data_IF_667831449814
#
_entry.id   IF_667831449814
#
_cell.length_a   1.000
_cell.length_b   1.000
_cell.length_c   1.000
_cell.angle_alpha   90.00
_cell.angle_beta   90.00
_cell.angle_gamma   90.00
#
_symmetry.space_group_name_H-M   'P 1'
#
loop_
_entity.id
_entity.type
_entity.pdbx_description
1 polymer ?
#
# COMPACT_ATOMS: atom_id res chain seq x y z
N UNK A 1 -20.49 -1.39 16.44
CA UNK A 1 -20.49 -0.14 15.35
C UNK A 1 -18.96 -0.56 14.61
N UNK A 2 -18.83 -0.80 13.78
CA UNK A 2 -17.73 -1.29 12.70
C UNK A 2 -17.20 0.16 12.31
N UNK A 3 -15.80 0.45 12.54
CA UNK A 3 -15.17 1.51 11.66
C UNK A 3 -13.69 1.01 12.01
N UNK A 4 -13.06 1.39 10.71
CA UNK A 4 -11.65 1.64 10.72
C UNK A 4 -11.15 3.36 10.40
N UNK A 5 -9.51 3.45 10.78
CA UNK A 5 -9.01 4.60 10.91
C UNK A 5 -8.95 4.82 9.70
N UNK A 6 -9.21 6.16 9.38
CA UNK A 6 -9.34 7.20 7.95
C UNK A 6 -7.92 7.26 8.24
N UNK A 7 -7.60 7.33 6.76
CA UNK A 7 -6.43 7.17 6.33
C UNK A 7 -5.86 7.55 4.92
N UNK A 8 -4.81 8.13 4.67
CA UNK A 8 -4.46 8.59 3.20
C UNK A 8 -3.18 8.47 2.76
N UNK A 9 -2.57 8.69 1.56
CA UNK A 9 -1.25 8.29 1.01
C UNK A 9 -0.86 9.64 0.78
N UNK A 10 0.37 10.25 1.27
CA UNK A 10 0.38 11.61 0.98
C UNK A 10 2.13 11.07 0.55
N UNK A 11 2.88 11.76 -0.86
CA UNK A 11 3.81 12.33 -1.25
C UNK A 11 4.56 13.13 -1.05
N UNK A 12 5.36 12.64 -0.29
CA UNK A 12 6.50 13.15 0.71
C UNK A 12 7.24 14.21 -0.82
N UNK A 13 7.46 13.98 -2.19
CA UNK A 13 8.55 13.98 -2.81
C UNK A 13 7.75 14.81 -3.78
N UNK A 14 6.37 15.17 -3.98
CA UNK A 14 5.74 16.47 -4.44
C UNK A 14 5.45 17.59 -3.77
N UNK A 15 4.86 18.52 -4.76
CA UNK A 15 4.72 20.24 -4.10
C UNK A 15 3.19 20.07 -3.37
N UNK A 16 3.57 20.42 -2.12
CA UNK A 16 2.65 21.01 -0.92
C UNK A 16 2.15 19.65 0.09
N UNK A 17 3.41 18.70 -0.11
CA UNK A 17 3.32 17.74 1.33
C UNK A 17 3.21 18.40 2.66
N UNK A 18 3.78 19.31 3.39
CA UNK A 18 3.73 19.89 4.53
C UNK A 18 1.81 20.49 4.90
N UNK A 19 1.76 20.87 3.59
CA UNK A 19 0.32 21.51 3.41
C UNK A 19 -0.98 20.61 3.73
N UNK A 20 -0.48 19.65 2.86
CA UNK A 20 -1.71 18.70 2.79
C UNK A 20 -1.44 17.66 4.05
N UNK A 21 -0.57 17.36 5.12
CA UNK A 21 -0.27 16.47 6.15
C UNK A 21 -1.03 17.88 6.68
N UNK A 22 -0.72 18.85 7.35
CA UNK A 22 -1.28 20.06 7.94
C UNK A 22 -3.20 20.25 8.09
N UNK A 23 -3.35 20.28 6.41
CA UNK A 23 -4.97 20.18 5.66
C UNK A 23 -5.57 18.53 6.41
N UNK A 24 -4.76 17.56 6.44
CA UNK A 24 -5.41 15.64 6.93
C UNK A 24 -5.24 15.88 8.44
N UNK A 25 -4.44 17.00 8.85
CA UNK A 25 -4.43 16.75 10.36
C UNK A 25 -6.02 17.64 11.20
N UNK A 26 -6.21 19.15 10.24
CA UNK A 26 -7.27 19.50 10.42
C UNK A 26 -8.59 19.33 10.22
N UNK A 27 -8.62 18.10 9.36
CA UNK A 27 -9.59 17.56 8.47
C UNK A 27 -10.15 16.13 9.83
N UNK A 28 -9.35 15.74 10.85
CA UNK A 28 -9.63 14.64 11.38
C UNK A 28 -9.19 13.55 10.63
N UNK A 29 -8.06 13.55 9.41
CA UNK A 29 -7.51 11.74 9.37
C UNK A 29 -6.96 11.51 10.83
N UNK A 30 -6.86 10.30 11.02
CA UNK A 30 -6.39 9.09 11.71
C UNK A 30 -4.57 8.81 11.65
N UNK A 31 -4.56 8.57 10.32
CA UNK A 31 -3.48 8.18 9.87
C UNK A 31 -2.93 8.40 8.25
N UNK A 32 -1.53 8.00 8.13
CA UNK A 32 -1.37 8.49 6.87
C UNK A 32 -0.38 7.29 6.18
N UNK A 33 -0.10 7.41 4.96
CA UNK A 33 0.78 6.27 4.44
C UNK A 33 1.75 7.53 3.44
N UNK A 34 3.07 7.42 3.99
CA UNK A 34 4.39 8.34 3.30
C UNK A 34 4.62 7.36 2.03
N UNK A 35 3.89 8.33 0.83
CA UNK A 35 4.37 7.71 -0.61
C UNK A 35 5.69 8.37 -0.77
N UNK A 36 6.74 7.10 -1.20
CA UNK A 36 7.95 7.37 -1.49
C UNK A 36 8.15 7.68 -3.60
N UNK A 37 6.72 7.55 -3.91
CA UNK A 37 7.34 7.00 -5.19
C UNK A 37 7.76 7.83 -6.79
N UNK A 38 8.16 9.41 -6.12
CA UNK A 38 8.81 10.39 -6.52
C UNK A 38 10.39 10.24 -5.90
N UNK A 39 10.29 9.26 -5.09
CA UNK A 39 11.73 9.07 -4.44
C UNK A 39 12.47 8.54 -5.54
N UNK A 40 13.91 8.91 -5.98
CA UNK A 40 15.20 8.36 -6.72
C UNK A 40 16.51 8.97 -6.18
N UNK A 41 17.18 7.53 -5.85
CA UNK A 41 18.31 8.55 -5.20
C UNK A 41 18.96 8.48 -6.60
N UNK A 42 19.07 9.38 -7.34
CA UNK A 42 20.33 9.70 -8.61
C UNK A 42 21.67 10.01 -7.34
N UNK A 43 22.21 9.16 -8.22
CA UNK A 43 24.08 9.20 -7.41
C UNK A 43 24.09 10.87 -7.34
N UNK A 44 24.06 11.79 -8.01
CA UNK A 44 24.26 13.04 -7.80
C UNK A 44 22.93 14.41 -7.25
N UNK A 45 22.38 13.18 -6.44
CA UNK A 45 21.06 14.54 -5.71
C UNK A 45 20.76 13.31 -4.24
N UNK A 46 21.59 12.32 -4.38
CA UNK A 46 21.23 11.18 -3.28
C UNK A 46 21.41 11.68 -1.62
N UNK A 47 22.55 12.84 -1.50
CA UNK A 47 22.06 13.40 -0.27
C UNK A 47 21.05 14.21 0.23
N UNK A 48 20.61 15.14 -1.53
CA UNK A 48 19.71 16.15 -1.07
C UNK A 48 18.15 15.56 -0.87
N UNK A 49 18.18 14.01 -1.33
CA UNK A 49 16.60 12.95 -1.34
C UNK A 49 16.75 12.74 -0.21
N UNK A 50 17.82 11.95 0.48
CA UNK A 50 17.74 11.43 2.07
C UNK A 50 17.65 12.90 2.85
N UNK A 51 18.14 13.72 2.62
CA UNK A 51 17.95 14.86 3.44
C UNK A 51 16.38 15.32 3.62
N UNK A 52 15.86 15.08 2.26
CA UNK A 52 14.09 15.48 2.24
C UNK A 52 13.54 14.68 2.49
N UNK A 53 13.98 12.85 2.19
CA UNK A 53 13.26 11.67 3.29
C UNK A 53 13.22 12.31 4.73
N UNK A 54 14.34 12.00 5.46
CA UNK A 54 14.69 12.93 6.91
C UNK A 54 13.49 13.77 7.31
N UNK A 55 13.86 14.79 6.59
CA UNK A 55 12.75 15.70 6.89
C UNK A 55 11.44 15.65 7.20
N UNK A 56 11.01 14.87 6.09
CA UNK A 56 9.27 14.39 5.58
C UNK A 56 9.32 13.66 6.91
N UNK A 57 10.25 12.42 7.49
CA UNK A 57 10.11 11.67 8.14
C UNK A 57 9.88 12.34 9.91
N UNK A 58 10.64 13.32 9.95
CA UNK A 58 10.34 14.46 10.91
C UNK A 58 8.93 15.03 11.00
N UNK A 59 8.43 15.37 10.14
CA UNK A 59 7.26 16.09 9.85
C UNK A 59 5.75 15.08 9.73
N UNK A 60 6.18 14.05 9.40
CA UNK A 60 4.95 12.65 10.15
C UNK A 60 4.94 12.54 11.41
N UNK A 61 6.47 12.40 12.27
CA UNK A 61 6.59 12.23 14.07
C UNK A 61 5.92 13.23 14.48
N UNK A 62 6.22 14.51 14.12
CA UNK A 62 5.47 16.12 14.45
C UNK A 62 4.12 15.56 14.29
N UNK A 63 3.43 15.16 13.25
CA UNK A 63 2.18 15.46 13.18
C UNK A 63 1.05 14.47 13.98
N UNK A 64 1.63 13.58 14.75
CA UNK A 64 1.25 12.82 16.02
C UNK A 64 -0.23 12.07 15.06
N UNK A 65 -0.11 11.97 13.82
CA UNK A 65 -1.37 10.75 12.79
C UNK A 65 -0.49 9.32 12.93
N UNK A 66 -1.05 7.99 13.45
CA UNK A 66 -1.00 7.31 12.99
C UNK A 66 0.17 7.07 11.89
N UNK A 67 1.45 6.36 12.03
CA UNK A 67 2.20 6.37 10.66
C UNK A 67 1.95 4.90 10.23
N UNK A 68 1.32 4.58 9.47
CA UNK A 68 0.62 3.03 8.79
C UNK A 68 1.45 2.71 8.00
N UNK A 69 1.58 3.14 6.94
CA UNK A 69 2.92 2.83 5.96
C UNK A 69 3.91 3.51 5.30
N UNK A 70 4.88 3.50 4.86
CA UNK A 70 5.61 4.01 4.12
C UNK A 70 5.67 2.72 2.72
N UNK A 71 5.14 3.50 1.39
CA UNK A 71 5.08 3.13 0.05
C UNK A 71 6.28 3.40 -0.33
N UNK A 72 7.01 2.29 -0.61
CA UNK A 72 8.36 2.58 -1.24
C UNK A 72 7.47 2.51 -2.86
N UNK A 73 8.79 3.37 -3.40
CA UNK A 73 8.77 3.43 -4.84
C UNK A 73 9.06 2.60 -5.95
N UNK A 74 8.00 2.33 -7.10
CA UNK A 74 7.94 1.29 -7.94
C UNK A 74 8.83 1.39 -9.42
N UNK A 75 8.70 0.67 -10.23
CA UNK A 75 9.02 0.64 -11.28
C UNK A 75 10.56 -0.54 -11.53
N UNK A 76 11.34 -0.09 -12.69
CA UNK A 76 12.28 -0.96 -13.01
C UNK A 76 13.32 -0.80 -11.72
N UNK A 77 13.72 0.27 -11.27
CA UNK A 77 15.01 0.36 -10.11
C UNK A 77 14.21 -0.19 -8.86
N UNK A 78 13.52 -0.68 -8.60
CA UNK A 78 12.53 -0.99 -7.46
C UNK A 78 11.70 -2.59 -7.72
N UNK A 79 11.97 -3.42 -8.30
CA UNK A 79 11.68 -4.39 -8.72
C UNK A 79 12.67 -5.59 -8.38
N UNK A 80 11.32 -5.95 -7.43
CA UNK A 80 11.93 -6.97 -6.07
C UNK A 80 11.43 -8.28 -6.45
N UNK A 81 10.66 -8.58 -8.08
CA UNK A 81 10.86 -10.07 -8.71
C UNK A 81 11.48 -10.44 -9.93
N UNK A 82 12.68 -8.94 -10.10
CA UNK A 82 12.91 -9.10 -11.57
C UNK A 82 13.77 -10.78 -11.69
N UNK A 83 13.49 -11.12 -12.83
CA UNK A 83 14.27 -12.30 -13.50
C UNK A 83 15.79 -12.26 -13.58
N UNK A 84 16.38 -11.07 -13.95
CA UNK A 84 17.16 -10.60 -14.17
C UNK A 84 18.22 -9.96 -13.17
N UNK A 85 19.34 -11.28 -12.27
CA UNK A 85 19.66 -10.72 -10.86
C UNK A 85 20.44 -9.30 -10.74
N UNK A 86 20.75 -8.63 -11.50
CA UNK A 86 21.32 -7.16 -11.49
C UNK A 86 20.58 -6.04 -11.01
N UNK A 87 19.04 -6.52 -11.96
CA UNK A 87 17.83 -5.66 -11.96
C UNK A 87 17.58 -5.38 -10.40
N UNK A 88 17.14 -7.06 -10.03
CA UNK A 88 16.69 -7.11 -8.84
C UNK A 88 18.09 -6.98 -7.40
N UNK A 89 19.05 -6.80 -7.75
CA UNK A 89 20.43 -6.55 -6.88
C UNK A 89 20.34 -4.82 -6.67
N UNK A 90 19.96 -4.25 -7.73
CA UNK A 90 19.76 -2.58 -7.43
C UNK A 90 18.54 -2.20 -6.79
N UNK A 91 17.02 -3.06 -6.68
CA UNK A 91 16.09 -2.90 -5.84
C UNK A 91 16.24 -2.91 -4.70
N UNK A 92 17.30 -4.09 -4.65
CA UNK A 92 17.43 -4.61 -3.20
C UNK A 92 18.47 -3.36 -2.18
N UNK A 93 19.23 -3.18 -3.23
CA UNK A 93 20.02 -1.96 -2.60
C UNK A 93 19.73 -0.54 -2.18
N UNK A 94 18.81 -0.52 -3.17
CA UNK A 94 17.64 0.68 -3.44
C UNK A 94 17.00 0.77 -1.24
N UNK A 95 16.46 -0.07 -1.07
CA UNK A 95 15.26 -0.21 -0.29
C UNK A 95 16.49 -0.38 1.34
N UNK A 96 17.12 -1.24 1.07
CA UNK A 96 18.48 -1.28 2.39
C UNK A 96 18.80 0.13 2.55
N UNK A 97 19.03 0.85 1.82
CA UNK A 97 19.69 1.84 1.95
C UNK A 97 19.07 3.42 3.28
N UNK A 98 17.70 2.84 2.89
CA UNK A 98 16.54 3.73 3.02
C UNK A 98 15.94 3.08 4.73
N UNK A 99 15.64 1.36 4.76
CA UNK A 99 15.11 0.78 5.41
C UNK A 99 15.79 1.34 7.27
N UNK A 100 16.93 1.61 7.60
CA UNK A 100 17.43 2.08 8.88
C UNK A 100 17.05 3.21 9.50
N UNK A 101 16.81 4.37 7.92
CA UNK A 101 16.75 5.40 8.42
C UNK A 101 15.16 5.88 8.97
N UNK A 102 14.00 4.75 8.36
CA UNK A 102 12.90 4.86 8.22
C UNK A 102 12.46 4.09 9.70
N UNK A 103 13.22 2.76 10.08
CA UNK A 103 12.82 2.38 10.97
C UNK A 103 12.90 3.08 12.23
N UNK A 104 13.78 3.98 12.28
CA UNK A 104 13.94 5.16 13.59
C UNK A 104 12.63 5.54 13.67
N UNK A 105 11.19 5.72 13.24
CA UNK A 105 10.44 5.84 12.81
C UNK A 105 9.04 5.44 13.12
N UNK A 106 9.66 4.24 13.17
CA UNK A 106 8.56 3.08 13.62
C UNK A 106 7.52 3.00 12.69
N UNK A 107 7.30 2.76 11.57
CA UNK A 107 6.14 2.97 10.63
C UNK A 107 5.16 1.36 11.19
N UNK A 108 4.03 1.34 10.53
CA UNK A 108 3.33 0.08 11.33
C UNK A 108 3.60 -1.12 10.08
N UNK A 109 4.44 -0.20 8.42
CA UNK A 109 4.59 -1.72 7.42
C UNK A 109 5.35 -1.02 6.82
N UNK A 110 6.41 -1.61 5.83
CA UNK A 110 6.13 -0.83 4.30
C UNK A 110 5.53 -1.86 3.32
N UNK A 111 5.44 -0.82 2.32
CA UNK A 111 4.27 -1.31 1.17
C UNK A 111 4.92 -1.39 0.02
N UNK A 112 4.98 -2.16 -0.21
CA UNK A 112 6.17 -2.56 -1.72
C UNK A 112 4.91 -3.12 -2.96
N UNK A 113 6.00 -2.39 -4.03
CA UNK A 113 4.94 -3.48 -5.01
C UNK A 113 6.13 -4.81 -5.37
N UNK A 114 5.56 -5.78 -5.51
CA UNK A 114 6.30 -6.76 -5.31
C UNK A 114 6.99 -7.09 -6.66
N UNK A 115 6.48 -7.04 -8.10
CA UNK A 115 6.59 -6.65 -9.64
C UNK A 115 6.19 -5.63 -10.25
N UNK A 116 6.85 -5.40 -11.11
CA UNK A 116 6.58 -4.77 -12.41
C UNK A 116 5.92 -5.17 -14.02
N UNK A 117 4.64 -5.02 -14.45
CA UNK A 117 4.63 -5.47 -15.90
C UNK A 117 5.18 -5.10 -16.84
N UNK A 118 5.25 -5.43 -17.85
CA UNK A 118 4.32 -6.89 -18.03
C UNK A 118 5.16 -8.25 -17.52
N UNK A 119 4.33 -9.02 -16.94
CA UNK A 119 4.45 -10.25 -16.63
C UNK A 119 4.55 -11.34 -17.74
N UNK A 120 5.40 -12.10 -18.61
CA UNK A 120 4.73 -13.17 -19.12
C UNK A 120 4.26 -14.47 -18.71
N UNK A 121 3.14 -15.25 -18.99
CA UNK A 121 3.20 -16.64 -18.23
C UNK A 121 4.28 -17.62 -17.87
N UNK A 122 5.41 -17.87 -19.20
CA UNK A 122 6.59 -18.82 -18.87
C UNK A 122 7.82 -17.92 -17.90
N UNK A 123 7.61 -16.74 -17.78
CA UNK A 123 8.63 -16.17 -16.29
C UNK A 123 7.83 -16.36 -15.29
N UNK A 124 6.87 -15.96 -15.09
CA UNK A 124 5.91 -15.98 -14.11
C UNK A 124 6.60 -16.64 -13.06
N UNK A 125 6.56 -18.18 -12.55
CA UNK A 125 7.52 -18.55 -11.68
C UNK A 125 8.53 -17.92 -11.72
N UNK A 126 9.44 -18.14 -12.28
CA UNK A 126 10.77 -17.74 -11.76
C UNK A 126 10.81 -16.15 -11.20
N UNK A 127 9.87 -15.41 -11.25
CA UNK A 127 10.12 -14.06 -11.17
C UNK A 127 8.86 -14.16 -9.33
N UNK A 128 8.03 -15.27 -9.13
CA UNK A 128 7.47 -15.44 -8.33
C UNK A 128 8.62 -16.13 -7.11
N UNK A 129 9.86 -17.22 -7.80
CA UNK A 129 10.57 -17.13 -7.18
C UNK A 129 11.50 -15.72 -6.39
N UNK A 130 11.82 -15.27 -7.76
CA UNK A 130 12.61 -14.41 -7.22
C UNK A 130 12.23 -13.00 -5.75
N UNK A 131 11.04 -12.94 -6.04
CA UNK A 131 10.64 -12.24 -5.02
C UNK A 131 10.37 -12.95 -3.30
N UNK A 132 10.02 -13.90 -3.35
CA UNK A 132 10.27 -15.11 -2.28
C UNK A 132 11.73 -14.42 -2.35
N UNK A 133 12.84 -14.96 -2.67
CA UNK A 133 14.63 -14.64 -2.50
C UNK A 133 14.37 -13.00 -2.05
N UNK A 134 13.93 -12.17 -2.78
CA UNK A 134 14.37 -10.93 -2.31
C UNK A 134 13.25 -10.72 -0.90
N UNK A 135 12.14 -11.27 -0.48
CA UNK A 135 11.47 -10.48 0.73
C UNK A 135 12.16 -11.15 2.16
N UNK A 136 12.40 -12.71 1.68
CA UNK A 136 13.69 -13.37 2.29
C UNK A 136 14.92 -12.64 3.32
N UNK A 137 15.39 -11.63 1.93
CA UNK A 137 16.54 -10.68 2.50
C UNK A 137 15.99 -9.56 3.25
N UNK A 138 14.92 -8.59 2.71
CA UNK A 138 14.34 -7.75 3.30
C UNK A 138 14.05 -7.83 4.71
N UNK A 139 13.12 -9.57 4.87
CA UNK A 139 13.14 -9.29 6.55
C UNK A 139 14.54 -9.90 7.67
N UNK A 140 15.45 -10.05 6.95
CA UNK A 140 16.62 -9.46 7.91
C UNK A 140 16.99 -8.85 8.32
N UNK A 141 16.88 -7.18 7.86
CA UNK A 141 16.84 -6.31 7.47
C UNK A 141 16.44 -5.34 8.29
N UNK A 142 15.17 -5.56 8.38
CA UNK A 142 14.01 -4.50 9.32
C UNK A 142 13.07 -5.87 10.23
N UNK A 143 13.07 -5.24 11.27
CA UNK A 143 11.36 -5.66 11.86
C UNK A 143 10.23 -5.42 11.84
N UNK A 144 10.23 -4.26 11.07
CA UNK A 144 8.72 -3.25 10.73
C UNK A 144 9.09 -4.53 9.27
N UNK A 145 7.10 -4.91 9.85
CA UNK A 145 6.51 -5.75 8.59
C UNK A 145 6.36 -5.26 7.43
N UNK A 146 6.46 -6.08 6.41
CA UNK A 146 6.39 -5.99 4.90
C UNK A 146 5.38 -5.99 4.19
N UNK A 147 4.33 -5.19 3.88
CA UNK A 147 3.02 -5.66 3.51
C UNK A 147 3.58 -5.73 1.60
N UNK A 148 2.97 -7.14 1.05
CA UNK A 148 3.05 -6.88 -0.54
C UNK A 148 1.64 -6.26 -1.46
N UNK A 149 1.95 -5.46 -1.64
CA UNK A 149 0.67 -5.09 -2.63
C UNK A 149 0.22 -5.89 -3.52
N UNK A 150 -1.22 -6.15 -3.50
CA UNK A 150 -1.95 -6.82 -4.72
C UNK A 150 -1.96 -5.99 -5.95
N UNK A 151 -1.40 -6.50 -6.95
CA UNK A 151 -1.14 -5.59 -8.29
C UNK A 151 -2.16 -5.84 -9.50
N UNK A 152 -2.42 -5.00 -10.41
CA UNK A 152 -3.14 -5.24 -11.33
C UNK A 152 -2.85 -6.29 -12.17
N UNK A 153 -3.46 -6.35 -13.51
CA UNK A 153 -2.93 -6.80 -14.81
C UNK A 153 -2.61 -8.31 -15.06
N UNK A 154 -0.99 -7.95 -14.75
CA UNK A 154 0.03 -8.87 -15.41
C UNK A 154 0.99 -8.96 -14.18
N UNK A 155 0.98 -8.16 -13.07
CA UNK A 155 1.50 -7.86 -12.37
C UNK A 155 1.49 -9.47 -10.96
N UNK A 156 2.24 -9.83 -10.09
CA UNK A 156 2.72 -10.60 -9.14
C UNK A 156 1.13 -10.16 -8.36
N UNK A 157 0.71 -10.86 -7.49
CA UNK A 157 -0.10 -10.70 -6.32
C UNK A 157 -1.48 -10.19 -7.31
N UNK A 158 -1.85 -10.97 -8.25
CA UNK A 158 -3.04 -10.09 -9.26
C UNK A 158 -4.77 -10.75 -8.96
N UNK A 159 -4.26 -12.21 -7.97
CA UNK A 159 -5.22 -12.47 -7.58
C UNK A 159 -5.18 -12.98 -5.83
N UNK A 160 -5.85 -13.02 -4.65
CA UNK A 160 -5.68 -13.44 -3.47
C UNK A 160 -5.40 -14.22 -3.59
N UNK A 161 -5.63 -16.00 -4.18
CA UNK A 161 -4.90 -17.25 -3.88
C UNK A 161 -3.22 -17.09 -4.60
N UNK A 162 -2.88 -16.05 -5.07
CA UNK A 162 -1.02 -15.86 -5.45
C UNK A 162 -0.96 -15.08 -4.23
N UNK A 163 -1.69 -13.99 -3.94
CA UNK A 163 -1.05 -13.24 -2.75
C UNK A 163 -0.72 -14.49 -1.26
N UNK A 164 -1.61 -15.09 -0.74
CA UNK A 164 -1.75 -16.55 -0.26
C UNK A 164 -0.39 -17.27 -0.45
N UNK A 165 0.31 -17.72 -1.70
CA UNK A 165 1.09 -18.25 -2.25
C UNK A 165 2.72 -17.37 -1.86
N UNK A 166 2.55 -16.21 -2.00
CA UNK A 166 3.72 -15.35 -1.88
C UNK A 166 3.85 -15.17 -0.33
N UNK A 167 2.90 -14.52 0.90
CA UNK A 167 3.26 -14.54 2.04
C UNK A 167 3.26 -15.81 3.12
N UNK A 168 2.38 -17.17 2.50
CA UNK A 168 2.69 -18.06 3.10
C UNK A 168 3.61 -18.77 3.08
N UNK A 169 4.27 -18.67 2.00
CA UNK A 169 5.95 -18.95 1.82
C UNK A 169 7.11 -18.08 2.92
N UNK A 170 6.80 -17.06 3.19
CA UNK A 170 7.57 -16.19 3.98
C UNK A 170 7.62 -16.54 5.68
N UNK A 171 8.77 -16.08 6.27
CA UNK A 171 8.97 -16.04 7.82
C UNK A 171 7.66 -14.99 8.28
N UNK A 172 7.57 -14.91 9.40
CA UNK A 172 6.78 -13.77 9.98
C UNK A 172 7.07 -12.50 9.77
N UNK A 173 6.20 -11.39 9.69
CA UNK A 173 6.30 -10.42 8.93
C UNK A 173 6.36 -9.65 7.53
N UNK A 174 5.32 -10.59 6.65
CA UNK A 174 5.32 -10.48 5.00
C UNK A 174 3.74 -10.72 5.31
N UNK A 175 3.41 -9.74 5.17
CA UNK A 175 1.96 -9.64 4.93
C UNK A 175 0.67 -8.93 3.71
N UNK A 176 -0.16 -8.56 3.20
CA UNK A 176 -0.64 -7.30 2.27
C UNK A 176 -1.09 -6.89 2.91
N UNK A 177 -0.89 -5.20 1.44
CA UNK A 177 -1.66 -4.15 1.08
C UNK A 177 -2.47 -4.97 0.26
N UNK A 178 -3.75 -4.60 0.82
CA UNK A 178 -4.56 -4.54 -0.10
C UNK A 178 -5.44 -3.53 -0.77
N UNK A 179 -4.88 -3.76 -1.79
CA UNK A 179 -5.27 -2.21 -2.89
C UNK A 179 -6.78 -2.74 -3.87
N UNK A 180 -7.74 -2.84 -3.27
CA UNK A 180 -9.23 -3.14 -4.00
C UNK A 180 -9.49 -2.70 -5.24
N UNK A 181 -8.77 -1.53 -5.79
CA UNK A 181 -8.88 -1.17 -6.82
C UNK A 181 -7.84 -2.52 -8.22
N UNK A 182 -7.27 -3.19 -7.65
CA UNK A 182 -6.32 -3.79 -8.23
C UNK A 182 -7.06 -5.23 -8.69
N UNK A 183 -8.07 -5.55 -7.74
CA UNK A 183 -8.76 -7.23 -8.09
C UNK A 183 -9.48 -7.04 -9.55
N UNK A 184 -8.95 -6.88 -10.54
CA UNK A 184 -9.36 -6.83 -11.86
C UNK A 184 -10.06 -8.10 -12.00
N UNK A 185 -9.62 -9.51 -11.75
CA UNK A 185 -10.33 -10.65 -11.76
C UNK A 185 -11.06 -11.51 -10.83
N UNK A 186 -11.28 -10.73 -9.89
CA UNK A 186 -12.01 -11.15 -8.58
C UNK A 186 -12.74 -10.18 -7.65
N UNK A 187 -13.52 -10.68 -7.19
CA UNK A 187 -14.41 -9.30 -6.69
C UNK A 187 -13.35 -8.95 -5.69
N UNK A 188 -13.29 -7.58 -5.22
CA UNK A 188 -12.40 -7.04 -3.94
C UNK A 188 -13.23 -8.00 -2.59
N UNK A 189 -14.03 -7.94 -2.30
CA UNK A 189 -14.68 -8.63 -1.03
C UNK A 189 -14.42 -10.40 -0.89
N UNK A 190 -14.48 -10.65 -1.86
CA UNK A 190 -13.87 -12.12 -1.84
C UNK A 190 -12.71 -12.13 -1.57
N UNK A 191 -11.60 -11.72 -2.64
CA UNK A 191 -10.19 -11.27 -2.08
C UNK A 191 -10.08 -10.98 -0.59
N UNK A 192 -10.79 -10.15 -0.35
CA UNK A 192 -10.36 -9.59 1.65
C UNK A 192 -11.03 -10.88 2.34
N UNK A 193 -11.90 -11.46 2.20
CA UNK A 193 -12.10 -12.60 2.52
C UNK A 193 -11.08 -13.95 2.60
N UNK A 194 -10.25 -14.14 1.32
CA UNK A 194 -9.38 -15.13 1.04
C UNK A 194 -8.21 -14.72 1.79
N UNK A 195 -7.58 -13.42 1.39
CA UNK A 195 -6.64 -13.08 2.28
C UNK A 195 -6.74 -13.07 3.77
N UNK A 196 -7.81 -12.49 4.44
CA UNK A 196 -7.96 -13.01 5.98
C UNK A 196 -7.29 -12.13 6.78
N UNK A 197 -6.45 -12.63 7.98
CA UNK A 197 -5.89 -12.71 8.47
C UNK A 197 -4.33 -11.93 8.15
N UNK A 198 -4.29 -12.46 6.87
CA UNK A 198 -3.05 -11.55 6.33
C UNK A 198 -2.94 -10.17 5.76
N UNK A 199 -3.88 -9.80 6.04
CA UNK A 199 -4.03 -8.48 5.59
C UNK A 199 -3.21 -7.33 6.83
N UNK A 200 -2.47 -7.02 6.43
CA UNK A 200 -1.60 -5.37 7.01
C UNK A 200 -2.20 -3.92 7.20
N UNK A 201 -2.76 -3.94 6.21
CA UNK A 201 -3.02 -2.71 5.34
C UNK A 201 -4.00 -2.93 4.26
N UNK A 202 -4.34 -1.26 3.83
CA UNK A 202 -5.26 -1.25 2.66
C UNK A 202 -5.11 -0.08 1.95
N UNK A 203 -5.44 0.00 0.49
CA UNK A 203 -5.54 0.78 -0.12
C UNK A 203 -6.56 1.07 -0.73
N UNK A 204 -7.31 1.89 -0.58
CA UNK A 204 -9.11 2.10 -0.89
C UNK A 204 -9.34 3.09 -2.50
N UNK A 205 -9.71 2.83 -3.04
CA UNK A 205 -10.57 3.71 -4.80
C UNK A 205 -11.10 2.34 -4.93
N UNK A 206 -12.27 3.17 -5.94
CA UNK A 206 -13.15 1.94 -6.54
C UNK A 206 -12.60 2.22 -8.08
N UNK A 207 -13.45 1.49 -9.00
CA UNK A 207 -12.71 0.99 -10.31
C UNK A 207 -13.90 0.26 -10.95
N UNK A 208 -13.95 0.01 -12.16
CA UNK A 208 -14.86 -0.30 -13.18
C UNK A 208 -14.60 -1.97 -13.59
N UNK A 209 -13.96 -2.63 -13.01
CA UNK A 209 -13.58 -4.38 -12.87
C UNK A 209 -13.01 -4.05 -14.66
N UNK A 210 -12.44 -3.05 -15.26
CA UNK A 210 -11.78 -3.24 -16.45
C UNK A 210 -10.60 -2.50 -16.21
N UNK A 211 -10.48 -1.76 -15.41
CA UNK A 211 -8.86 -1.34 -15.36
C UNK A 211 -8.81 -0.48 -14.14
N UNK A 212 -7.65 -0.30 -13.36
CA UNK A 212 -7.26 0.76 -12.23
C UNK A 212 -8.00 2.18 -12.99
N UNK A 213 -8.48 2.97 -11.60
CA UNK A 213 -9.42 4.06 -11.82
C UNK A 213 -8.73 5.31 -10.57
N UNK A 214 -8.58 4.19 -9.86
CA UNK A 214 -8.92 5.55 -8.68
C UNK A 214 -9.80 6.32 -7.83
N UNK A 215 -10.89 5.90 -8.83
CA UNK A 215 -11.84 6.66 -8.14
C UNK A 215 -12.10 6.95 -6.52
N UNK A 216 -12.89 8.03 -6.21
CA UNK A 216 -14.03 7.68 -5.09
C UNK A 216 -14.63 6.57 -4.83
N UNK A 217 -14.97 5.88 -3.51
CA UNK A 217 -16.13 4.58 -3.04
C UNK A 217 -17.08 4.99 -3.20
N UNK A 218 -17.72 4.50 -4.42
CA UNK A 218 -19.29 4.67 -5.12
C UNK A 218 -19.65 5.46 -6.29
N UNK A 219 -18.59 5.23 -6.55
CA UNK A 219 -17.92 6.24 -8.12
C UNK A 219 -17.99 4.98 -9.53
N UNK A 220 -17.50 4.03 -9.16
CA UNK A 220 -17.17 2.85 -10.06
C UNK A 220 -18.19 1.57 -9.46
N UNK A 221 -18.06 0.27 -9.17
CA UNK A 221 -18.57 -0.70 -9.24
C UNK A 221 -18.38 -1.90 -8.21
N UNK A 222 -17.58 -1.59 -6.82
CA UNK A 222 -17.14 -2.21 -5.76
C UNK A 222 -18.46 -2.08 -5.26
N UNK A 223 -18.72 -3.12 -4.78
CA UNK A 223 -20.15 -3.59 -3.65
C UNK A 223 -19.11 -3.02 -2.35
N UNK A 224 -19.61 -1.81 -1.83
CA UNK A 224 -19.08 -1.26 -0.64
C UNK A 224 -19.90 -2.09 0.78
N UNK A 225 -20.83 -2.20 0.58
CA UNK A 225 -21.58 -2.80 2.00
C UNK A 225 -21.02 -4.23 1.77
N UNK A 226 -20.75 -5.30 0.73
CA UNK A 226 -20.26 -6.39 0.66
C UNK A 226 -18.26 -6.15 1.27
N UNK A 227 -17.97 -5.37 0.30
CA UNK A 227 -16.02 -5.41 1.09
C UNK A 227 -16.25 -4.39 2.63
N UNK A 228 -17.07 -3.59 3.04
CA UNK A 228 -16.71 -3.84 4.37
C UNK A 228 -17.59 -4.93 5.50
N UNK A 229 -18.33 -5.50 4.90
CA UNK A 229 -18.98 -6.81 5.45
C UNK A 229 -17.49 -7.83 5.83
N UNK A 230 -16.87 -7.85 4.71
CA UNK A 230 -15.76 -8.74 4.36
C UNK A 230 -14.80 -8.42 5.59
N UNK A 231 -14.64 -7.38 5.38
CA UNK A 231 -13.20 -6.80 6.31
C UNK A 231 -13.61 -6.94 7.87
N UNK A 232 -15.03 -6.80 8.18
CA UNK A 232 -15.61 -7.02 9.52
C UNK A 232 -15.33 -8.44 9.52
N UNK A 233 -15.81 -9.30 9.04
CA UNK A 233 -16.41 -11.20 9.12
C UNK A 233 -14.44 -11.45 9.13
N UNK A 234 -13.12 -10.63 8.77
CA UNK A 234 -11.86 -11.20 8.63
C UNK A 234 -11.41 -10.60 10.09
N UNK A 235 -12.26 -9.91 11.33
CA UNK A 235 -11.40 -9.29 11.94
C UNK A 235 -10.40 -8.21 12.03
N UNK A 236 -10.18 -7.39 10.46
CA UNK A 236 -9.38 -6.81 10.14
C UNK A 236 -10.14 -4.97 10.77
N UNK A 237 -9.00 -4.44 11.62
CA UNK A 237 -9.50 -3.18 12.15
C UNK A 237 -8.41 -2.05 12.28
N UNK A 238 -7.46 -2.68 10.94
CA UNK A 238 -6.27 -1.33 10.72
C UNK A 238 -6.93 0.06 10.31
N UNK A 239 -6.31 0.27 8.59
CA UNK A 239 -6.33 1.46 8.21
C UNK A 239 -7.47 1.65 6.99
N UNK A 240 -8.15 2.06 7.02
CA UNK A 240 -8.83 2.48 5.49
C UNK A 240 -8.03 3.71 4.68
N UNK A 241 -7.08 3.13 4.13
CA UNK A 241 -6.46 4.20 3.37
C UNK A 241 -6.77 4.90 2.22
N UNK A 242 -7.04 5.99 1.73
CA UNK A 242 -7.31 6.13 1.04
C UNK A 242 -6.11 6.14 -0.32
N UNK A 243 -6.45 5.32 -1.84
CA UNK A 243 -4.98 5.77 -2.40
C UNK A 243 -6.41 6.03 -3.85
N UNK A 244 -6.51 7.49 -3.89
CA UNK A 244 -7.77 8.29 -5.10
C UNK A 244 -7.20 9.49 -5.51
N UNK A 245 -7.83 10.16 -6.58
CA UNK A 245 -7.59 11.12 -7.46
C UNK A 245 -8.60 12.62 -7.14
N UNK A 246 -8.72 12.47 -5.72
CA UNK A 246 -10.01 13.69 -4.97
C UNK A 246 -9.07 14.28 -3.88
N UNK A 247 -9.77 15.22 -3.20
CA UNK A 247 -9.00 16.50 -2.09
C UNK A 247 -9.01 15.53 -0.63
N UNK A 248 -8.59 16.59 0.05
CA UNK A 248 -9.04 15.82 1.29
C UNK A 248 -10.10 15.85 1.80
N UNK A 249 -10.86 16.80 1.73
CA UNK A 249 -11.85 17.32 2.29
C UNK A 249 -13.15 15.99 1.30
N UNK A 250 -13.46 15.87 0.26
CA UNK A 250 -13.97 14.92 -0.44
C UNK A 250 -13.42 13.65 0.17
N UNK A 251 -12.38 12.94 0.30
CA UNK A 251 -12.12 12.16 1.01
C UNK A 251 -12.68 11.88 2.38
N UNK A 252 -12.45 13.28 2.92
CA UNK A 252 -13.40 13.04 4.50
C UNK A 252 -15.21 12.94 4.46
N UNK A 253 -15.85 13.52 3.46
CA UNK A 253 -16.49 13.70 3.24
C UNK A 253 -17.53 11.66 3.03
N UNK A 254 -16.77 10.99 1.91
CA UNK A 254 -17.05 10.05 1.33
C UNK A 254 -17.00 8.84 2.50
N UNK A 255 -15.78 8.96 3.24
CA UNK A 255 -15.23 8.44 4.38
C UNK A 255 -16.65 8.13 5.41
N UNK A 256 -17.21 9.34 5.82
CA UNK A 256 -18.09 9.61 6.45
C UNK A 256 -19.49 9.00 6.35
N UNK A 257 -19.84 9.59 5.13
CA UNK A 257 -20.82 8.73 4.40
C UNK A 257 -20.81 7.10 4.79
N UNK A 258 -19.90 6.68 3.71
CA UNK A 258 -19.74 5.18 3.43
C UNK A 258 -19.76 4.47 4.52
N UNK A 259 -19.23 4.82 6.20
CA UNK A 259 -19.60 4.23 7.15
C UNK A 259 -20.80 4.58 7.91
N UNK A 260 -21.01 5.77 7.42
CA UNK A 260 -22.52 6.16 8.28
C UNK A 260 -23.56 4.97 7.37
N UNK A 261 -23.68 4.56 6.00
CA UNK A 261 -24.06 3.96 5.41
C UNK A 261 -24.51 2.38 5.80
N UNK A 262 -22.79 1.97 5.75
CA UNK A 262 -22.91 0.76 6.29
C UNK A 262 -23.27 0.65 8.00
N UNK A 263 -22.96 1.28 9.02
CA UNK A 263 -23.71 1.06 10.13
C UNK A 263 -25.07 1.30 10.39
N UNK A 264 -25.65 1.68 9.63
CA UNK A 264 -27.64 1.80 9.09
C UNK A 264 -28.01 1.15 8.75
N UNK A 265 -27.35 -0.20 7.70
CA UNK A 265 -27.97 -0.46 6.88
C UNK A 265 -28.64 0.09 5.70
N UNK A 266 -27.85 0.91 5.07
CA UNK A 266 -28.25 1.67 4.15
C UNK A 266 -27.55 1.36 3.32
N UNK A 267 -27.77 2.18 1.75
CA UNK A 267 -27.03 2.34 0.47
C UNK A 267 -25.91 2.83 0.47
N UNK A 268 -25.01 2.77 -0.47
CA UNK A 268 -23.56 3.79 -0.56
C UNK A 268 -23.93 3.99 -2.01
#
# INVERSE_FOLDING_TARGET
MYKLRLGTSLSLFREGFADKLNEAISLGFDSMDLDLCAFWPHRDKEIEAMKGLVDGLEMVKASGLFFNGVHISFGNHWNFAHHEEAIRAEALANIRAILPIIDAYHPNCYIIHGSFEPIADDIRPTQLAALHDSLAQMTKWTKTPIAVESLPRTCLFNTAEEGIAIIDAMPAGVGACVDVNHFLKEKSENAVRTLGRRILTTHISDHDYVDERHWLPGEGKIDWMALLAAFEAVGYDGVFNYEVSASLPEIKENYDRLFAAYNNGGTF
#
